data_IF_048685005941
#
_entry.id   IF_048685005941
#
_cell.length_a   1.000
_cell.length_b   1.000
_cell.length_c   1.000
_cell.angle_alpha   90.00
_cell.angle_beta   90.00
_cell.angle_gamma   90.00
#
_symmetry.space_group_name_H-M   'P 1'
#
loop_
_entity.id
_entity.type
_entity.pdbx_description
1 polymer ?
#
# COMPACT_ATOMS: atom_id res chain seq x y z
N UNK A 1 -2.65 13.55 -3.36
CA UNK A 1 -0.97 13.72 -3.61
C UNK A 1 -0.99 13.21 -4.90
N UNK A 2 -0.07 13.78 -6.13
CA UNK A 2 0.00 12.86 -7.48
C UNK A 2 1.61 12.65 -7.82
N UNK A 3 2.02 12.40 -8.95
CA UNK A 3 3.13 11.80 -8.86
C UNK A 3 4.25 11.02 -8.26
N UNK A 4 4.84 10.76 -8.49
CA UNK A 4 6.31 9.39 -7.83
C UNK A 4 6.10 9.43 -6.28
N UNK A 5 5.61 8.48 -5.72
CA UNK A 5 5.79 7.99 -4.46
C UNK A 5 4.31 8.08 -3.57
N UNK A 6 3.78 8.72 -4.74
CA UNK A 6 2.30 9.51 -3.44
C UNK A 6 1.62 8.80 -2.91
N UNK A 7 1.34 7.03 -2.67
CA UNK A 7 0.76 6.64 -2.19
C UNK A 7 1.87 6.02 -0.45
N UNK A 8 1.81 6.98 -0.05
CA UNK A 8 2.09 7.03 1.51
C UNK A 8 3.66 7.52 1.55
N UNK A 9 4.41 8.06 0.73
CA UNK A 9 5.47 8.72 0.85
C UNK A 9 5.38 9.88 1.76
N UNK A 10 3.98 10.84 1.82
CA UNK A 10 3.90 12.09 2.70
C UNK A 10 3.34 11.58 3.86
N UNK A 11 2.80 10.60 4.00
CA UNK A 11 2.09 9.80 5.11
C UNK A 11 2.92 8.73 6.41
N UNK A 12 4.37 9.51 6.55
CA UNK A 12 4.92 9.46 8.07
C UNK A 12 5.93 8.08 7.54
N UNK A 13 5.77 7.42 6.24
CA UNK A 13 6.55 6.19 5.79
C UNK A 13 6.80 5.06 6.25
N UNK A 14 5.62 4.33 6.88
CA UNK A 14 5.41 3.34 7.70
C UNK A 14 5.08 1.93 6.48
N UNK A 15 5.81 1.11 6.92
CA UNK A 15 5.46 -0.04 5.95
C UNK A 15 5.26 -1.47 7.48
N UNK A 16 3.98 -1.89 7.22
CA UNK A 16 3.68 -2.86 7.97
C UNK A 16 4.03 -4.59 7.41
N UNK A 17 5.13 -4.80 8.12
CA UNK A 17 5.67 -5.84 7.62
C UNK A 17 5.25 -7.62 8.08
N UNK A 18 3.99 -7.52 7.79
CA UNK A 18 3.00 -8.76 7.74
C UNK A 18 2.01 -8.60 7.23
N UNK A 19 1.74 -9.84 6.66
CA UNK A 19 0.68 -10.27 5.74
C UNK A 19 -0.89 -10.23 6.40
N UNK A 20 -0.98 -10.08 7.10
CA UNK A 20 -1.94 -10.17 8.49
C UNK A 20 -2.69 -8.88 8.50
N UNK A 21 -2.24 -7.73 7.83
CA UNK A 21 -2.12 -6.31 7.75
C UNK A 21 -2.50 -5.95 6.58
N UNK A 22 -2.86 -5.69 5.87
CA UNK A 22 -3.83 -5.25 4.97
C UNK A 22 -5.16 -5.55 4.35
N UNK A 23 -4.99 -5.33 3.02
CA UNK A 23 -6.42 -6.12 2.35
C UNK A 23 -6.03 -7.84 1.55
N UNK A 24 -6.90 -8.10 0.93
CA UNK A 24 -7.19 -9.27 0.76
C UNK A 24 -6.06 -10.45 -0.18
N UNK A 25 -4.66 -9.54 -0.32
CA UNK A 25 -3.53 -10.30 -0.76
C UNK A 25 -3.11 -11.35 -0.97
N UNK A 26 -3.41 -11.89 0.83
CA UNK A 26 -2.98 -13.32 1.21
C UNK A 26 -4.09 -13.99 0.84
N UNK A 27 -5.07 -13.78 0.52
CA UNK A 27 -6.66 -14.91 0.40
C UNK A 27 -6.12 -15.12 -2.02
N UNK A 28 -5.66 -14.05 -2.15
CA UNK A 28 -5.55 -14.18 -3.67
C UNK A 28 -4.03 -15.12 -3.96
N UNK A 29 -3.41 -14.80 -3.65
CA UNK A 29 -1.88 -15.60 -3.64
C UNK A 29 -1.26 -16.43 -2.85
N UNK A 30 -1.83 -16.55 -1.72
CA UNK A 30 -1.26 -17.32 -0.45
C UNK A 30 -0.93 -16.66 0.00
N UNK A 31 -0.83 -16.79 1.67
CA UNK A 31 -0.25 -16.44 2.81
C UNK A 31 1.41 -16.43 2.70
N UNK A 32 1.93 -17.58 2.38
CA UNK A 32 3.38 -17.64 2.20
C UNK A 32 4.23 -16.74 1.03
N UNK A 33 3.06 -16.43 -0.25
CA UNK A 33 3.61 -15.73 -0.88
C UNK A 33 3.27 -14.34 -0.73
N UNK A 34 2.09 -13.76 -0.30
CA UNK A 34 2.08 -12.69 0.07
C UNK A 34 3.26 -11.97 1.51
N UNK A 35 3.91 -12.50 2.23
CA UNK A 35 4.81 -12.56 3.08
C UNK A 35 6.18 -12.17 2.50
N UNK A 36 6.40 -13.30 1.39
CA UNK A 36 7.55 -13.46 0.15
C UNK A 36 7.75 -11.85 -0.27
N UNK A 37 6.31 -11.66 -0.65
CA UNK A 37 6.36 -10.28 -1.49
C UNK A 37 6.18 -8.88 -0.59
N UNK A 38 6.22 -9.04 0.66
CA UNK A 38 6.31 -8.14 1.68
C UNK A 38 7.45 -7.58 1.81
N UNK A 39 8.58 -9.14 1.79
CA UNK A 39 9.81 -8.66 2.76
C UNK A 39 10.42 -8.37 1.35
N UNK A 40 10.23 -9.26 -0.65
CA UNK A 40 10.92 -8.70 -1.37
C UNK A 40 10.60 -6.75 -1.47
N UNK A 41 9.50 -6.70 -1.23
CA UNK A 41 9.19 -5.02 -1.03
C UNK A 41 10.27 -4.38 0.01
N UNK A 42 10.24 -4.69 1.17
CA UNK A 42 11.22 -4.44 2.02
C UNK A 42 12.73 -4.06 2.09
N UNK A 43 13.24 -5.47 1.15
CA UNK A 43 14.07 -5.45 0.95
C UNK A 43 14.63 -4.50 -0.22
N UNK A 44 14.22 -4.09 -1.01
CA UNK A 44 14.07 -2.61 -1.66
C UNK A 44 14.42 -1.46 -1.32
N UNK A 45 13.04 -1.50 0.00
CA UNK A 45 13.35 0.02 0.74
C UNK A 45 14.31 -0.26 1.37
N UNK A 46 14.98 -1.21 2.04
CA UNK A 46 16.80 -1.52 2.56
C UNK A 46 17.98 -1.18 1.66
N UNK A 47 17.86 -1.36 0.41
CA UNK A 47 18.60 -1.01 -0.14
C UNK A 47 18.55 0.38 -1.01
N UNK A 48 17.43 0.78 -0.63
CA UNK A 48 17.76 2.65 -0.76
C UNK A 48 18.02 3.34 0.34
N UNK A 49 18.59 2.39 1.51
CA UNK A 49 18.60 3.14 2.53
C UNK A 49 17.81 3.84 3.46
N UNK A 50 16.77 2.47 3.94
CA UNK A 50 15.53 3.10 4.87
C UNK A 50 16.36 1.95 5.95
N UNK A 51 16.55 2.93 7.55
CA UNK A 51 16.66 2.19 8.48
C UNK A 51 15.70 0.76 8.72
N UNK A 52 17.63 -0.14 8.93
CA UNK A 52 17.30 -1.58 9.64
C UNK A 52 16.29 -1.65 10.62
N UNK A 53 16.18 -0.77 11.50
CA UNK A 53 15.59 -0.69 12.72
C UNK A 53 13.79 -1.22 12.19
N UNK A 54 13.45 -2.43 13.08
CA UNK A 54 11.84 -2.75 13.12
C UNK A 54 11.38 -3.03 14.48
N UNK A 55 10.16 -1.70 14.44
CA UNK A 55 9.13 -1.65 15.43
C UNK A 55 8.53 -3.08 15.86
N UNK A 56 7.95 -2.65 17.10
CA UNK A 56 6.70 -3.78 17.41
C UNK A 56 7.09 -4.91 17.74
N UNK A 57 8.25 -5.41 17.58
CA UNK A 57 9.10 -7.20 17.45
C UNK A 57 9.15 -7.16 19.29
N UNK A 58 8.80 -6.03 20.08
CA UNK A 58 8.87 -6.31 21.43
C UNK A 58 7.91 -7.56 22.39
N UNK A 59 8.29 -8.16 22.91
CA UNK A 59 7.54 -9.08 23.77
C UNK A 59 7.63 -8.62 25.49
N UNK A 60 7.60 -7.77 25.72
CA UNK A 60 7.54 -7.03 27.13
C UNK A 60 6.66 -7.32 28.07
N UNK A 61 6.56 -7.64 29.48
CA UNK A 61 5.06 -8.25 30.26
C UNK A 61 3.94 -7.38 29.90
N UNK A 62 4.12 -5.91 29.48
CA UNK A 62 3.54 -4.99 29.42
C UNK A 62 2.44 -5.27 28.19
N UNK A 63 2.81 -6.11 26.93
CA UNK A 63 2.40 -6.09 26.13
C UNK A 63 1.74 -7.84 26.44
N UNK A 64 2.22 -8.32 27.28
CA UNK A 64 1.42 -9.65 27.48
C UNK A 64 0.19 -9.48 28.45
N UNK A 65 -0.07 -8.65 29.15
CA UNK A 65 -0.65 -8.20 30.14
C UNK A 65 -2.11 -7.31 29.05
N UNK A 66 -1.84 -6.59 28.01
CA UNK A 66 -2.54 -5.88 26.59
C UNK A 66 -2.91 -7.00 26.16
N UNK A 67 -2.22 -8.07 25.56
CA UNK A 67 -2.65 -8.92 24.92
C UNK A 67 -3.65 -10.02 25.56
N UNK A 68 -3.46 -9.93 26.83
CA UNK A 68 -4.33 -11.31 28.28
C UNK A 68 -5.80 -10.00 27.93
N UNK A 69 -5.83 -9.17 27.93
CA UNK A 69 -7.16 -8.22 28.12
C UNK A 69 -7.86 -7.91 26.55
N UNK A 70 -7.17 -8.24 26.06
CA UNK A 70 -8.02 -8.28 24.72
C UNK A 70 -8.65 -9.74 24.45
N UNK A 71 -7.88 -10.75 24.91
CA UNK A 71 -8.26 -12.25 24.24
C UNK A 71 -9.45 -11.90 25.58
N UNK A 72 -9.93 -11.52 26.86
CA UNK A 72 -11.17 -11.53 27.74
C UNK A 72 -11.72 -10.61 27.25
N UNK A 73 -11.39 -9.75 25.82
CA UNK A 73 -12.69 -8.91 25.46
C UNK A 73 -13.27 -9.42 24.28
N UNK A 74 -12.55 -10.32 23.65
CA UNK A 74 -13.12 -11.52 22.56
C UNK A 74 -12.08 -10.65 21.31
N UNK A 75 -10.60 -9.86 21.43
CA UNK A 75 -10.45 -9.45 20.51
C UNK A 75 -9.18 -9.83 20.54
N UNK A 76 -8.09 -10.23 19.16
CA UNK A 76 -7.10 -10.30 18.93
C UNK A 76 -6.02 -9.43 18.48
N UNK A 77 -4.77 -9.39 19.32
CA UNK A 77 -3.70 -8.68 19.10
C UNK A 77 -2.81 -9.03 18.30
N UNK A 78 -2.57 -7.98 17.07
CA UNK A 78 -1.80 -8.84 15.84
C UNK A 78 -0.31 -8.46 15.94
N UNK A 79 0.39 -8.82 15.99
CA UNK A 79 1.87 -8.29 16.16
C UNK A 79 2.51 -8.01 14.53
N UNK A 80 2.45 -6.92 14.52
CA UNK A 80 2.98 -6.15 13.29
C UNK A 80 4.05 -5.75 13.26
N UNK A 81 5.12 -5.97 12.92
CA UNK A 81 6.45 -5.50 12.97
C UNK A 81 6.49 -4.14 11.77
N UNK A 82 6.78 -2.97 12.32
CA UNK A 82 6.83 -1.99 11.39
C UNK A 82 8.23 -1.11 11.26
N UNK A 83 8.45 -1.12 9.73
CA UNK A 83 9.34 -0.16 9.40
C UNK A 83 8.77 1.23 9.84
N UNK A 84 9.65 2.20 10.30
CA UNK A 84 9.50 3.40 10.24
C UNK A 84 10.63 4.68 9.63
N UNK A 85 10.36 4.96 8.33
CA UNK A 85 11.18 5.66 8.06
C UNK A 85 11.40 6.87 8.36
N UNK A 86 9.77 7.73 8.65
CA UNK A 86 9.69 9.02 9.08
C UNK A 86 9.98 9.99 7.29
N UNK A 87 9.37 11.21 7.56
CA UNK A 87 9.04 11.88 6.19
C UNK A 87 10.30 12.13 5.39
N UNK A 88 11.15 12.30 5.99
CA UNK A 88 12.76 13.10 5.79
C UNK A 88 13.24 11.87 5.23
N UNK A 89 13.18 10.44 5.63
CA UNK A 89 13.90 9.58 4.98
C UNK A 89 13.14 8.87 3.48
N UNK A 90 11.84 9.42 4.17
CA UNK A 90 10.85 8.69 2.47
C UNK A 90 11.30 9.24 1.43
N UNK A 91 11.79 11.07 1.44
CA UNK A 91 12.12 11.54 0.73
C UNK A 91 13.36 10.96 0.05
N UNK A 92 14.53 10.87 0.57
CA UNK A 92 15.71 10.25 0.24
C UNK A 92 15.31 9.04 -0.08
N UNK A 93 14.55 7.78 0.02
CA UNK A 93 14.62 6.59 -0.22
C UNK A 93 13.68 6.41 -1.80
N UNK A 94 12.56 7.46 -1.78
CA UNK A 94 11.62 7.53 -3.01
C UNK A 94 12.41 8.12 -4.17
N UNK A 95 13.55 9.23 -4.05
CA UNK A 95 14.37 10.04 -4.86
C UNK A 95 15.21 9.01 -5.31
N UNK A 96 15.63 8.08 -4.59
CA UNK A 96 16.75 6.92 -4.95
C UNK A 96 16.01 6.22 -5.80
N UNK A 97 14.96 5.29 -5.63
CA UNK A 97 13.86 4.60 -6.42
C UNK A 97 13.56 5.14 -7.62
N UNK A 98 13.46 6.82 -7.65
CA UNK A 98 13.24 7.50 -8.89
C UNK A 98 14.44 7.77 -9.90
N UNK A 99 15.14 7.61 -9.09
CA UNK A 99 16.66 8.19 -9.98
C UNK A 99 17.70 6.95 -10.30
N UNK A 100 17.26 5.57 -9.78
CA UNK A 100 17.63 4.14 -9.99
C UNK A 100 16.29 3.92 -11.21
N UNK A 101 15.64 4.14 -11.14
CA UNK A 101 14.71 3.54 -12.25
C UNK A 101 15.18 4.78 -13.82
N UNK A 102 15.10 5.97 -13.41
CA UNK A 102 15.81 6.69 -14.91
C UNK A 102 17.33 6.01 -15.29
N UNK A 103 18.34 6.40 -14.98
CA UNK A 103 19.23 5.87 -14.81
C UNK A 103 19.19 4.13 -15.80
N UNK A 104 18.55 3.63 -15.45
CA UNK A 104 17.84 2.28 -15.92
C UNK A 104 17.27 2.53 -17.29
N UNK A 105 16.37 3.35 -17.53
CA UNK A 105 16.03 3.80 -18.78
C UNK A 105 14.60 3.85 -18.80
N UNK A 106 14.13 3.90 -17.48
CA UNK A 106 12.55 4.13 -17.11
C UNK A 106 12.17 5.50 -17.95
N UNK A 107 11.21 5.75 -18.87
CA UNK A 107 10.48 6.81 -18.96
C UNK A 107 9.44 7.27 -17.93
N UNK A 108 9.53 8.64 -17.55
CA UNK A 108 8.48 8.86 -16.71
C UNK A 108 7.72 10.07 -16.93
N UNK A 109 6.54 9.72 -17.13
CA UNK A 109 5.69 11.12 -17.91
C UNK A 109 4.74 11.45 -16.64
N UNK A 110 5.45 12.83 -16.21
CA UNK A 110 4.62 13.61 -15.46
C UNK A 110 3.68 14.60 -15.55
N UNK A 111 2.96 14.95 -15.36
CA UNK A 111 1.63 15.94 -16.02
C UNK A 111 0.77 15.07 -16.75
N UNK A 112 0.71 14.02 -16.91
CA UNK A 112 0.39 12.83 -18.44
C UNK A 112 -0.71 12.27 -17.53
N UNK A 113 -2.05 12.43 -18.18
CA UNK A 113 -3.14 10.85 -17.85
C UNK A 113 -3.66 9.95 -18.87
N UNK A 114 -3.92 9.31 -18.23
CA UNK A 114 -3.99 7.73 -19.09
C UNK A 114 -5.36 7.88 -19.25
N UNK A 115 -5.50 8.58 -20.66
CA UNK A 115 -7.47 8.02 -20.94
C UNK A 115 -8.01 7.14 -21.44
N UNK A 116 -7.11 6.32 -21.76
CA UNK A 116 -8.39 5.04 -22.43
C UNK A 116 -6.95 4.10 -22.17
N UNK A 117 -7.57 2.62 -22.92
CA UNK A 117 -6.39 1.41 -23.23
C UNK A 117 -6.72 1.29 -24.84
N UNK A 118 -5.49 1.10 -25.87
CA UNK A 118 -5.70 0.47 -26.81
C UNK A 118 -5.63 -0.80 -26.85
N UNK A 119 -7.14 -1.45 -27.85
CA UNK A 119 -7.42 -2.72 -27.94
C UNK A 119 -7.57 -3.15 -29.29
N UNK A 120 -6.39 -4.36 -29.49
CA UNK A 120 -6.85 -4.96 -30.71
C UNK A 120 -6.65 -6.22 -31.14
N UNK A 121 -7.93 -6.91 -31.69
CA UNK A 121 -8.82 -8.77 -31.25
C UNK A 121 -8.30 -8.90 -30.13
N UNK A 122 -9.03 -8.55 -28.75
CA UNK A 122 -8.85 -8.70 -27.48
C UNK A 122 -7.90 -8.30 -26.91
N UNK A 123 -6.89 -7.52 -27.46
CA UNK A 123 -5.10 -7.56 -26.92
C UNK A 123 -4.91 -6.41 -26.04
N UNK A 124 -4.35 -5.60 -25.18
CA UNK A 124 -4.43 -4.69 -24.87
C UNK A 124 -2.73 -3.53 -25.72
N UNK A 125 -2.74 -3.25 -26.59
CA UNK A 125 -1.69 -2.80 -27.37
C UNK A 125 -1.37 -1.59 -27.16
N UNK A 126 -1.27 -0.81 -25.90
CA UNK A 126 -1.34 0.85 -25.31
C UNK A 126 -1.67 1.93 -24.90
N UNK A 127 -1.73 2.89 -24.68
CA UNK A 127 -2.78 3.51 -24.36
C UNK A 127 -2.58 4.63 -24.45
N UNK A 128 -4.19 5.72 -24.53
CA UNK A 128 -4.24 7.21 -25.11
C UNK A 128 -3.61 7.61 -23.65
N UNK A 129 -2.75 8.60 -23.84
CA UNK A 129 -2.12 9.33 -23.12
C UNK A 129 -2.45 11.11 -23.55
N UNK A 130 -2.76 12.18 -22.55
CA UNK A 130 -2.85 13.05 -22.36
C UNK A 130 -1.78 13.99 -21.53
N UNK A 131 -0.79 14.95 -22.46
CA UNK A 131 -0.01 15.78 -21.75
C UNK A 131 -0.47 17.29 -21.04
N UNK A 132 -1.77 17.39 -21.11
CA UNK A 132 -2.12 19.28 -20.54
C UNK A 132 -2.71 19.13 -21.91
N UNK A 133 -2.09 19.20 -22.62
CA UNK A 133 -1.95 20.06 -24.34
C UNK A 133 -3.03 19.34 -25.45
N UNK A 134 -2.35 18.02 -25.37
CA UNK A 134 -2.82 17.31 -26.51
C UNK A 134 -3.19 16.23 -26.15
N UNK A 135 -3.75 14.97 -26.59
CA UNK A 135 -3.58 13.47 -27.07
C UNK A 135 -2.77 13.11 -27.68
N UNK A 136 -2.63 11.63 -27.44
CA UNK A 136 -1.07 11.34 -27.68
C UNK A 136 -1.38 9.13 -27.54
N UNK A 137 -0.46 8.61 -28.47
CA UNK A 137 -0.65 7.38 -28.08
C UNK A 137 0.70 6.71 -27.83
N UNK A 138 0.40 5.86 -26.74
CA UNK A 138 1.82 5.60 -26.45
C UNK A 138 1.58 3.37 -26.27
N UNK A 139 2.50 3.14 -27.40
CA UNK A 139 2.16 1.55 -27.93
C UNK A 139 3.21 0.31 -27.07
N UNK A 140 2.43 -0.36 -26.65
CA UNK A 140 3.25 -1.28 -25.66
C UNK A 140 2.71 -2.55 -25.70
N UNK A 141 3.77 -3.98 -25.97
CA UNK A 141 3.73 -5.36 -25.83
C UNK A 141 3.07 -5.62 -24.76
N UNK A 142 3.10 -5.15 -23.39
CA UNK A 142 2.62 -5.69 -22.35
C UNK A 142 2.33 -4.04 -21.16
N UNK A 143 0.64 -3.76 -20.81
CA UNK A 143 0.45 -3.09 -20.04
C UNK A 143 0.12 -3.52 -18.76
N UNK A 144 0.36 -2.78 -17.86
CA UNK A 144 0.24 -2.84 -15.98
C UNK A 144 -0.40 -1.70 -15.88
N UNK A 145 -1.99 -2.07 -15.57
CA UNK A 145 -2.35 -0.78 -14.52
C UNK A 145 -2.14 -0.83 -13.50
N UNK A 146 -1.47 0.13 -12.96
CA UNK A 146 -1.47 0.55 -11.47
C UNK A 146 -2.11 2.29 -10.65
N UNK A 147 -3.12 2.31 -10.92
CA UNK A 147 -3.55 3.50 -10.82
C UNK A 147 -4.31 3.96 -9.27
N UNK A 148 -4.55 2.43 -8.31
CA UNK A 148 -4.60 3.30 -7.24
C UNK A 148 -6.41 3.17 -6.85
N UNK A 149 -6.41 3.55 -5.62
CA UNK A 149 -7.75 3.86 -5.13
C UNK A 149 -8.68 4.71 -6.19
N UNK A 150 -7.51 5.97 -6.26
CA UNK A 150 -8.08 7.04 -7.21
C UNK A 150 -8.41 6.84 -8.75
N UNK A 151 -7.65 5.99 -9.50
CA UNK A 151 -8.27 5.38 -10.97
C UNK A 151 -9.19 4.16 -10.74
N UNK A 152 -9.99 4.33 -9.75
CA UNK A 152 -10.66 3.10 -9.67
C UNK A 152 -11.98 3.09 -10.51
N UNK A 153 -12.79 4.39 -10.84
CA UNK A 153 -13.97 4.78 -11.38
C UNK A 153 -13.41 4.84 -12.83
N UNK A 154 -12.08 5.23 -13.47
CA UNK A 154 -11.49 5.31 -14.37
C UNK A 154 -11.27 4.13 -15.17
N UNK A 155 -10.42 2.91 -14.63
CA UNK A 155 -10.32 1.48 -14.82
C UNK A 155 -11.78 0.74 -15.23
N UNK A 156 -13.05 0.86 -14.45
CA UNK A 156 -14.52 -0.01 -14.54
C UNK A 156 -14.82 1.19 -15.32
N UNK A 157 -14.87 2.68 -15.85
CA UNK A 157 -15.58 3.10 -17.18
C UNK A 157 -14.54 2.33 -18.73
N UNK A 158 -12.98 2.26 -17.90
CA UNK A 158 -12.40 1.17 -19.56
C UNK A 158 -12.34 0.01 -19.44
N UNK A 159 -12.94 -0.89 -18.41
CA UNK A 159 -13.25 -1.78 -18.11
C UNK A 159 -14.82 -2.23 -18.94
N UNK A 160 -15.82 -1.34 -18.80
CA UNK A 160 -17.09 -1.33 -19.08
C UNK A 160 -16.81 -1.23 -20.91
N UNK A 161 -16.51 -0.04 -21.34
CA UNK A 161 -16.57 0.06 -22.26
C UNK A 161 -15.66 -0.85 -23.72
N UNK A 162 -14.90 -1.60 -22.81
CA UNK A 162 -14.10 -2.58 -23.34
C UNK A 162 -14.42 -4.08 -23.31
N UNK A 163 -15.88 -4.09 -22.20
CA UNK A 163 -16.71 -6.04 -22.10
C UNK A 163 -15.80 -6.23 -21.21
N UNK A 164 -14.90 -6.53 -20.73
CA UNK A 164 -13.88 -6.53 -19.67
C UNK A 164 -14.63 -6.55 -17.94
N UNK A 165 -14.91 -8.17 -17.95
CA UNK A 165 -15.68 -8.54 -16.68
C UNK A 165 -14.79 -7.83 -15.17
N UNK A 166 -15.84 -7.14 -14.33
CA UNK A 166 -14.80 -6.65 -13.07
C UNK A 166 -16.24 -6.96 -11.93
N UNK A 167 -15.65 -6.84 -11.01
CA UNK A 167 -16.40 -7.08 -9.30
C UNK A 167 -16.11 -6.17 -8.84
N UNK A 168 -16.99 -4.83 -8.30
CA UNK A 168 -16.53 -4.30 -6.80
C UNK A 168 -15.88 -4.92 -6.05
N UNK A 169 -14.96 -4.34 -5.39
CA UNK A 169 -13.88 -4.79 -4.59
C UNK A 169 -14.34 -4.39 -3.04
N UNK A 170 -14.58 -5.07 -2.05
CA UNK A 170 -15.21 -4.96 -0.72
C UNK A 170 -14.19 -3.32 -0.47
N UNK A 171 -15.42 -2.56 0.41
CA UNK A 171 -15.36 -1.61 1.13
C UNK A 171 -15.16 -1.51 2.52
N UNK A 172 -13.88 -1.00 3.43
CA UNK A 172 -13.92 -1.21 4.59
C UNK A 172 -14.13 -0.15 4.95
N UNK A 173 -15.38 0.12 5.84
CA UNK A 173 -16.02 1.42 6.88
C UNK A 173 -16.10 1.23 8.21
N UNK A 174 -14.82 2.30 8.54
CA UNK A 174 -14.71 2.55 9.55
C UNK A 174 -14.51 3.66 10.28
N UNK A 175 -15.33 3.92 11.62
CA UNK A 175 -15.69 5.08 12.16
C UNK A 175 -13.90 5.33 12.76
N UNK A 176 -13.47 6.60 13.15
CA UNK A 176 -12.85 7.37 13.77
C UNK A 176 -13.38 7.81 15.43
N UNK A 177 -12.83 7.02 16.41
CA UNK A 177 -13.34 7.77 17.27
C UNK A 177 -12.28 8.26 18.17
N UNK A 178 -12.55 9.39 18.99
CA UNK A 178 -11.46 9.85 19.87
C UNK A 178 -11.79 9.81 20.85
N UNK A 179 -10.53 9.46 21.61
CA UNK A 179 -10.79 9.17 23.06
C UNK A 179 -9.95 9.75 24.04
N UNK A 180 -9.81 10.43 25.54
CA UNK A 180 -8.74 10.73 26.32
C UNK A 180 -7.50 9.79 26.39
N UNK A 181 -6.53 10.51 26.30
CA UNK A 181 -5.29 9.52 26.12
C UNK A 181 -5.07 8.84 27.47
N UNK A 182 -5.45 9.06 28.85
CA UNK A 182 -5.64 8.59 29.74
C UNK A 182 -6.05 7.30 29.98
N UNK A 183 -7.39 7.20 28.80
CA UNK A 183 -7.84 5.65 28.73
C UNK A 183 -6.95 5.00 27.95
N UNK A 184 -6.17 5.55 26.97
CA UNK A 184 -4.87 4.96 26.22
C UNK A 184 -3.83 4.64 26.28
N UNK A 185 -3.65 5.25 26.97
CA UNK A 185 -1.76 5.41 27.58
C UNK A 185 -1.09 4.43 27.55
N UNK A 186 -1.44 3.24 28.46
CA UNK A 186 -0.70 1.94 28.55
C UNK A 186 -0.75 0.85 26.92
N UNK A 187 -1.92 1.52 26.16
CA UNK A 187 -1.53 1.07 24.72
C UNK A 187 -0.43 1.36 23.85
N UNK A 188 -0.61 3.19 24.12
CA UNK A 188 -0.16 4.36 23.18
C UNK A 188 1.51 4.02 23.41
N UNK A 189 2.00 4.00 24.93
CA UNK A 189 3.44 3.60 25.23
C UNK A 189 3.55 2.60 25.15
N UNK A 190 3.20 1.31 24.84
CA UNK A 190 3.71 0.03 24.67
C UNK A 190 3.72 -0.65 23.63
N UNK A 191 2.74 -0.50 22.87
CA UNK A 191 2.82 -0.69 21.71
C UNK A 191 3.02 0.33 20.65
N UNK A 192 3.93 0.41 19.73
CA UNK A 192 3.96 1.54 18.29
C UNK A 192 3.19 1.44 17.54
N UNK A 193 2.42 0.37 16.75
CA UNK A 193 0.85 0.49 16.51
C UNK A 193 0.62 -0.79 16.82
N UNK A 194 -0.75 -0.36 17.31
CA UNK A 194 -1.99 -1.42 17.61
C UNK A 194 -3.10 -1.86 16.62
N UNK A 195 -3.28 -3.03 16.54
CA UNK A 195 -4.30 -3.56 15.70
C UNK A 195 -5.01 -4.49 16.62
N UNK A 196 -6.06 -4.24 16.47
CA UNK A 196 -6.85 -5.58 17.68
C UNK A 196 -8.01 -5.94 16.10
N UNK A 197 -8.27 -7.58 16.05
CA UNK A 197 -9.65 -7.96 15.62
C UNK A 197 -10.47 -8.77 16.51
N UNK A 198 -11.69 -7.92 16.33
CA UNK A 198 -12.69 -8.58 17.03
C UNK A 198 -13.51 -9.42 15.73
N UNK A 199 -14.36 -10.72 16.20
CA UNK A 199 -15.01 -10.93 15.06
C UNK A 199 -16.51 -11.24 15.85
N UNK A 200 -17.10 -10.52 15.69
CA UNK A 200 -18.98 -10.62 16.48
C UNK A 200 -19.16 -11.85 16.53
N UNK A 201 -20.28 -12.02 17.60
CA UNK A 201 -20.62 -13.12 17.88
C UNK A 201 -22.34 -13.17 16.91
#
# INVERSE_FOLDING_TARGET
TTGFSGAGAFSDGKLSLCSDVGGDLPTLVGEQKAQELIDYADSIYLEFGADEHVEGLENTEEIKQIRTRAIRAGLRLVDCPIRHLGTEKAHEVYLGIENYLRDHGVEMLFGCTCEDVILRDGRCCGVVAHDGHQDYTIEARHTVIATGRRGADWLEKVCLENGVEHKPGTVDIGVRVEVRNEIMESVNRVLYESKLIGYPA
#
